data_IF_585231370517
#
_entry.id   IF_585231370517
#
_cell.length_a   1.000
_cell.length_b   1.000
_cell.length_c   1.000
_cell.angle_alpha   90.00
_cell.angle_beta   90.00
_cell.angle_gamma   90.00
#
_symmetry.space_group_name_H-M   'P 1'
#
loop_
_entity.id
_entity.type
_entity.pdbx_description
1 polymer ?
#
# COMPACT_ATOMS: atom_id res chain seq x y z
N UNK A 1 9.19 6.25 -26.88
CA UNK A 1 10.57 6.11 -26.86
C UNK A 1 11.39 5.14 -26.35
N UNK A 2 10.63 3.86 -25.39
CA UNK A 2 11.06 2.85 -24.60
C UNK A 2 11.95 2.10 -26.08
N UNK A 3 11.78 1.66 -26.83
CA UNK A 3 12.99 0.61 -27.87
C UNK A 3 13.31 1.77 -28.37
N UNK A 4 14.20 2.80 -27.97
CA UNK A 4 15.18 3.26 -28.74
C UNK A 4 16.24 3.43 -26.74
N UNK A 5 15.79 2.90 -25.63
CA UNK A 5 16.17 2.62 -24.63
C UNK A 5 16.74 1.19 -24.82
N UNK A 6 17.87 0.59 -24.34
CA UNK A 6 18.36 -0.67 -24.26
C UNK A 6 18.66 -0.80 -22.65
N UNK A 7 18.65 0.13 -22.30
CA UNK A 7 19.09 0.38 -20.76
C UNK A 7 17.62 -0.39 -20.36
N UNK A 8 17.00 0.68 -20.67
CA UNK A 8 15.23 0.39 -19.97
C UNK A 8 14.82 -1.06 -20.65
N UNK A 9 15.08 -1.84 -21.80
CA UNK A 9 14.51 -3.24 -22.00
C UNK A 9 15.35 -3.70 -21.61
N UNK A 10 16.64 -3.88 -20.87
CA UNK A 10 17.63 -5.05 -20.68
C UNK A 10 17.25 -5.24 -19.36
N UNK A 11 17.22 -3.95 -18.57
CA UNK A 11 17.52 -3.80 -16.92
C UNK A 11 16.01 -3.01 -16.08
N UNK A 12 15.28 -2.64 -17.09
CA UNK A 12 13.71 -2.48 -16.63
C UNK A 12 14.14 -0.90 -15.96
N UNK A 13 15.11 -0.38 -16.07
CA UNK A 13 15.19 1.16 -15.67
C UNK A 13 16.30 1.58 -16.17
N UNK A 14 16.27 2.92 -16.09
CA UNK A 14 17.53 3.74 -16.59
C UNK A 14 18.98 3.75 -15.74
N UNK A 15 20.28 3.38 -16.34
CA UNK A 15 21.35 3.15 -15.93
C UNK A 15 21.96 4.51 -16.06
N UNK A 16 21.63 5.39 -17.23
CA UNK A 16 22.24 6.99 -17.43
C UNK A 16 20.99 7.63 -17.64
N UNK A 17 21.32 8.57 -17.67
CA UNK A 17 19.93 9.73 -18.57
C UNK A 17 20.37 11.21 -17.51
N UNK A 18 20.08 12.11 -18.23
CA UNK A 18 19.46 13.85 -17.53
C UNK A 18 18.26 13.54 -17.00
N UNK A 19 17.93 14.29 -16.25
CA UNK A 19 17.05 15.04 -15.71
C UNK A 19 16.18 15.20 -16.74
N UNK A 20 14.64 14.85 -16.81
CA UNK A 20 13.76 15.09 -17.74
C UNK A 20 13.30 16.54 -17.63
N UNK A 21 12.77 17.50 -18.61
CA UNK A 21 12.52 18.78 -18.31
C UNK A 21 11.31 18.78 -17.44
N UNK A 22 10.17 17.58 -17.55
CA UNK A 22 9.19 17.38 -16.32
C UNK A 22 9.85 16.45 -15.68
N UNK A 23 10.12 16.62 -14.47
CA UNK A 23 10.76 16.00 -13.60
C UNK A 23 9.63 15.46 -12.38
N UNK A 24 9.84 15.26 -11.04
CA UNK A 24 9.08 15.26 -9.66
C UNK A 24 8.91 16.83 -9.39
N UNK A 25 8.31 17.34 -10.06
CA UNK A 25 7.79 18.67 -9.97
C UNK A 25 6.70 18.46 -8.40
N UNK A 26 6.98 18.55 -7.29
CA UNK A 26 5.91 18.95 -6.25
C UNK A 26 5.42 17.42 -6.60
N UNK A 27 4.26 17.01 -5.42
CA UNK A 27 3.94 16.15 -4.72
C UNK A 27 2.39 15.85 -5.95
N UNK A 28 2.07 16.83 -6.84
CA UNK A 28 0.85 17.42 -6.97
C UNK A 28 0.33 16.32 -8.14
N UNK A 29 1.02 15.73 -8.45
CA UNK A 29 -0.03 14.74 -9.61
C UNK A 29 -0.95 13.80 -8.65
N UNK A 30 -0.35 13.29 -7.52
CA UNK A 30 -1.06 12.10 -7.19
C UNK A 30 -2.53 12.61 -6.61
N UNK A 31 -3.28 10.88 -7.51
CA UNK A 31 -4.45 11.24 -7.30
C UNK A 31 -5.59 12.49 -8.39
N UNK A 32 -4.52 13.18 -9.28
CA UNK A 32 -4.96 13.94 -10.53
C UNK A 32 -5.67 13.50 -11.61
N UNK A 33 -6.22 14.15 -12.02
CA UNK A 33 -7.45 13.66 -13.30
C UNK A 33 -6.33 13.68 -14.31
N UNK A 34 -6.71 12.23 -14.64
CA UNK A 34 -6.44 11.46 -15.86
C UNK A 34 -6.55 11.90 -16.71
N UNK A 35 -5.42 12.59 -17.56
CA UNK A 35 -5.66 13.29 -19.42
C UNK A 35 -6.25 12.04 -20.29
N UNK A 36 -7.32 12.88 -21.33
CA UNK A 36 -7.44 12.22 -22.33
C UNK A 36 -6.56 12.53 -23.85
N UNK A 37 -5.63 13.81 -23.43
CA UNK A 37 -4.70 13.39 -24.35
C UNK A 37 -3.81 12.55 -24.72
N UNK A 38 -3.53 11.41 -23.43
CA UNK A 38 -2.75 10.26 -23.71
C UNK A 38 -3.05 8.79 -23.42
N UNK A 39 -2.71 8.03 -24.17
CA UNK A 39 -3.59 6.57 -24.22
C UNK A 39 -3.31 5.74 -23.10
N UNK A 40 -3.07 6.67 -21.49
CA UNK A 40 -3.16 6.01 -20.27
C UNK A 40 -3.88 5.52 -19.84
N UNK A 41 -5.29 6.67 -20.46
CA UNK A 41 -6.64 6.35 -19.32
C UNK A 41 -7.29 4.85 -20.46
N UNK A 42 -7.05 5.16 -21.74
CA UNK A 42 -7.82 4.08 -22.41
C UNK A 42 -6.69 2.81 -22.25
N UNK A 43 -5.61 2.43 -21.57
CA UNK A 43 -5.22 1.49 -21.47
C UNK A 43 -5.90 0.94 -19.77
N UNK A 44 -5.01 2.09 -18.89
CA UNK A 44 -6.12 1.88 -17.64
C UNK A 44 -7.69 0.83 -17.57
N UNK A 45 -8.32 1.76 -18.40
CA UNK A 45 -9.52 1.12 -18.73
C UNK A 45 -9.58 -0.42 -19.55
N UNK A 46 -9.21 -0.55 -20.25
CA UNK A 46 -9.01 -1.90 -20.99
C UNK A 46 -8.42 -2.88 -20.08
N UNK A 47 -7.03 -2.92 -19.22
CA UNK A 47 -6.64 -3.11 -17.89
C UNK A 47 -7.41 -3.85 -16.63
N UNK A 48 -8.36 -3.03 -16.51
CA UNK A 48 -9.89 -3.17 -15.49
C UNK A 48 -10.76 -3.90 -16.44
N UNK A 49 -10.93 -3.67 -17.64
CA UNK A 49 -12.19 -4.58 -18.17
C UNK A 49 -11.62 -6.34 -18.45
N UNK A 50 -10.02 -6.35 -19.01
CA UNK A 50 -9.58 -7.55 -18.85
C UNK A 50 -9.77 -8.50 -17.57
N UNK A 51 -9.05 -7.92 -16.78
CA UNK A 51 -9.18 -8.16 -15.08
C UNK A 51 -10.65 -8.25 -15.01
N UNK A 52 -11.54 -7.68 -15.18
CA UNK A 52 -13.20 -7.97 -14.31
C UNK A 52 -13.82 -8.86 -15.03
N UNK A 53 -13.07 -9.37 -16.67
CA UNK A 53 -13.57 -10.67 -17.47
C UNK A 53 -13.10 -11.76 -16.78
N UNK A 54 -11.86 -12.21 -16.09
CA UNK A 54 -10.74 -12.90 -15.61
C UNK A 54 -11.42 -12.87 -14.03
N UNK A 55 -12.75 -12.24 -13.66
CA UNK A 55 -13.01 -12.32 -11.94
C UNK A 55 -11.72 -11.51 -11.21
N UNK A 56 -11.12 -10.63 -11.24
CA UNK A 56 -10.46 -10.00 -10.53
C UNK A 56 -10.97 -8.51 -10.95
N UNK A 57 -12.03 -7.86 -9.73
CA UNK A 57 -12.40 -7.30 -9.76
C UNK A 57 -11.20 -5.59 -9.09
N UNK A 58 -10.91 -4.72 -9.74
CA UNK A 58 -9.63 -3.82 -9.27
C UNK A 58 -10.93 -2.48 -9.15
N UNK A 59 -10.87 -2.47 -7.35
CA UNK A 59 -11.17 -1.80 -6.66
C UNK A 59 -11.30 -0.24 -7.08
N UNK A 60 -9.85 0.03 -6.66
CA UNK A 60 -9.27 1.49 -7.15
C UNK A 60 -7.91 1.30 -8.11
N UNK A 61 -8.34 2.21 -9.09
CA UNK A 61 -7.15 2.53 -9.87
C UNK A 61 -6.67 4.31 -9.78
N UNK A 62 -5.52 4.61 -9.68
CA UNK A 62 -5.40 6.27 -9.97
C UNK A 62 -4.31 6.36 -10.32
N UNK A 63 -3.32 8.14 -10.56
CA UNK A 63 -2.32 8.47 -10.52
C UNK A 63 -1.42 8.43 -8.92
N UNK A 64 -0.15 7.87 -9.18
CA UNK A 64 0.44 8.33 -8.60
C UNK A 64 1.50 9.32 -8.39
N UNK A 65 2.27 9.55 -7.67
CA UNK A 65 2.80 11.02 -7.78
C UNK A 65 3.87 10.89 -8.41
N UNK A 66 4.66 9.99 -9.35
CA UNK A 66 5.46 10.37 -9.97
C UNK A 66 4.73 10.52 -11.56
N UNK A 67 5.21 11.45 -12.79
CA UNK A 67 4.58 11.40 -14.11
C UNK A 67 4.69 10.12 -14.69
N UNK A 68 3.39 9.52 -14.87
CA UNK A 68 3.51 8.54 -15.66
C UNK A 68 3.48 7.25 -14.85
N UNK A 69 2.80 6.93 -13.68
CA UNK A 69 2.65 6.19 -12.44
C UNK A 69 1.53 6.19 -12.20
N UNK A 70 1.08 5.08 -12.14
CA UNK A 70 -0.11 4.55 -11.44
C UNK A 70 -0.39 3.45 -10.74
N UNK A 71 -1.47 3.09 -9.78
CA UNK A 71 -1.53 2.29 -8.76
C UNK A 71 -2.57 1.56 -9.85
N UNK A 72 -3.26 0.16 -9.40
CA UNK A 72 -4.27 -0.46 -9.20
C UNK A 72 -4.58 -1.46 -8.22
N UNK A 73 -5.85 -1.00 -7.24
CA UNK A 73 -5.69 -2.12 -6.43
C UNK A 73 -6.78 -3.17 -6.14
N UNK A 74 -6.84 -4.45 -6.18
CA UNK A 74 -8.18 -5.70 -6.70
C UNK A 74 -8.54 -5.14 -5.18
N UNK A 75 -9.84 -5.95 -4.96
CA UNK A 75 -10.29 -6.67 -3.59
C UNK A 75 -9.35 -7.80 -3.23
N UNK A 76 -9.32 -7.44 -1.71
CA UNK A 76 -8.95 -8.01 -0.71
C UNK A 76 -9.87 -9.87 -0.41
N UNK A 77 -8.51 -10.89 -0.44
CA UNK A 77 -9.38 -12.03 -0.52
C UNK A 77 -7.96 -12.90 -0.02
N UNK A 78 -8.11 -14.49 0.11
CA UNK A 78 -7.66 -15.55 0.51
C UNK A 78 -6.00 -15.33 0.04
N UNK A 79 -5.04 -15.58 0.56
CA UNK A 79 -3.76 -14.98 0.42
C UNK A 79 -3.42 -15.81 -0.53
N UNK A 80 -3.12 -16.85 -1.09
CA UNK A 80 -2.77 -17.43 -2.15
C UNK A 80 -3.38 -17.14 -3.41
N UNK A 81 -4.81 -16.83 -3.51
CA UNK A 81 -5.41 -16.77 -4.33
C UNK A 81 -5.39 -15.15 -5.36
N UNK A 82 -4.76 -14.52 -3.93
CA UNK A 82 -4.43 -12.94 -3.88
C UNK A 82 -2.92 -12.56 -5.09
N UNK A 83 -2.17 -13.95 -4.52
CA UNK A 83 -0.65 -14.00 -4.94
C UNK A 83 -0.74 -14.33 -6.75
N UNK A 84 -2.13 -14.98 -6.88
CA UNK A 84 -2.29 -15.73 -7.95
C UNK A 84 -2.89 -14.94 -8.93
N UNK A 85 -3.61 -13.66 -8.48
CA UNK A 85 -4.54 -12.87 -9.11
C UNK A 85 -3.40 -11.61 -9.72
N UNK A 86 -2.30 -11.52 -8.24
CA UNK A 86 -1.72 -10.14 -8.54
C UNK A 86 -0.35 -10.66 -9.61
N UNK A 87 0.07 -11.75 -9.62
CA UNK A 87 0.86 -12.42 -10.87
C UNK A 87 -0.26 -11.69 -12.36
N UNK A 88 -1.47 -12.29 -12.16
CA UNK A 88 -2.07 -12.37 -13.79
C UNK A 88 -2.41 -10.93 -13.95
N UNK A 89 -2.48 -9.77 -12.94
CA UNK A 89 -2.59 -8.46 -13.19
C UNK A 89 -1.15 -8.03 -13.65
N UNK A 90 -0.18 -8.29 -13.09
CA UNK A 90 1.32 -8.00 -14.02
C UNK A 90 1.11 -8.22 -14.75
N UNK A 91 0.43 -9.51 -15.64
CA UNK A 91 0.99 -9.49 -16.84
C UNK A 91 -0.20 -9.15 -17.72
N UNK A 92 -1.63 -9.10 -17.45
CA UNK A 92 -2.50 -7.75 -18.22
C UNK A 92 -2.12 -6.76 -18.29
N UNK A 93 -1.32 -6.05 -17.06
CA UNK A 93 -0.46 -4.61 -17.06
C UNK A 93 0.27 -4.79 -18.75
N UNK A 94 0.78 -5.49 -18.58
CA UNK A 94 1.95 -5.51 -19.92
C UNK A 94 1.79 -6.01 -21.25
N UNK A 95 1.11 -6.79 -21.17
CA UNK A 95 0.14 -7.22 -22.58
C UNK A 95 -1.27 -6.20 -23.23
N UNK A 96 -2.10 -5.37 -22.01
CA UNK A 96 -2.29 -4.08 -22.36
C UNK A 96 -1.92 -2.93 -22.67
N UNK A 97 -0.50 -2.94 -21.94
CA UNK A 97 0.19 -1.56 -22.19
C UNK A 97 0.85 -1.72 -23.62
N UNK A 98 1.18 -3.08 -24.14
CA UNK A 98 1.75 -3.05 -25.68
C UNK A 98 0.40 -2.93 -26.66
N UNK A 99 -0.53 -3.11 -26.61
CA UNK A 99 -1.59 -2.83 -27.45
C UNK A 99 -1.87 -1.23 -27.56
N UNK A 100 -1.46 -0.64 -26.47
CA UNK A 100 -1.77 0.67 -26.28
C UNK A 100 -0.50 1.60 -27.09
N UNK A 101 0.23 0.67 -27.26
CA UNK A 101 1.71 1.44 -27.99
C UNK A 101 3.04 1.92 -26.14
N UNK A 102 2.44 1.76 -25.37
CA UNK A 102 3.03 1.91 -24.29
C UNK A 102 3.76 0.55 -23.73
N UNK A 103 4.79 0.88 -22.33
CA UNK A 103 5.02 -0.14 -22.06
C UNK A 103 5.13 0.32 -20.70
N UNK A 104 4.63 -1.28 -19.90
CA UNK A 104 4.55 -0.56 -18.56
C UNK A 104 6.22 -1.37 -17.73
N UNK A 105 6.53 -0.54 -17.21
CA UNK A 105 7.25 -0.72 -16.08
C UNK A 105 7.31 -1.17 -14.59
N UNK A 106 7.29 -2.38 -14.48
CA UNK A 106 7.16 -3.29 -13.07
C UNK A 106 8.25 -3.53 -12.05
N UNK A 107 9.60 -2.67 -12.81
CA UNK A 107 11.22 -2.51 -11.53
C UNK A 107 9.96 -1.84 -10.70
N UNK A 108 11.16 -1.73 -9.09
CA UNK A 108 10.43 -0.65 -8.39
C UNK A 108 11.31 0.65 -8.66
N UNK A 109 12.44 1.11 -9.29
CA UNK A 109 12.88 2.30 -9.19
C UNK A 109 13.67 2.36 -10.51
N UNK A 110 12.48 2.60 -11.57
CA UNK A 110 12.74 2.45 -13.57
C UNK A 110 13.77 4.15 -13.56
N UNK A 111 13.10 5.21 -12.67
CA UNK A 111 13.93 6.18 -13.25
C UNK A 111 14.47 7.25 -12.12
N UNK A 112 15.90 7.38 -12.02
CA UNK A 112 16.42 8.09 -10.70
C UNK A 112 15.65 9.56 -10.58
N UNK A 113 15.70 9.89 -9.25
CA UNK A 113 15.50 10.95 -8.38
C UNK A 113 13.88 11.51 -8.53
N UNK A 114 13.07 10.64 -9.12
CA UNK A 114 11.67 10.69 -8.87
C UNK A 114 11.27 9.28 -8.19
N UNK A 115 10.08 9.18 -7.56
CA UNK A 115 9.32 8.32 -6.87
C UNK A 115 9.07 7.18 -7.26
N UNK A 116 9.87 6.21 -6.78
CA UNK A 116 9.40 4.54 -7.22
C UNK A 116 8.36 3.70 -7.00
N UNK A 117 8.22 2.70 -7.48
CA UNK A 117 6.80 2.16 -7.40
C UNK A 117 7.12 0.99 -6.28
N UNK A 118 6.04 0.98 -5.86
CA UNK A 118 5.82 -0.09 -4.35
C UNK A 118 4.59 -1.06 -4.72
N UNK A 119 4.89 -2.27 -3.81
CA UNK A 119 4.12 -3.25 -3.76
C UNK A 119 3.56 -3.46 -2.17
N UNK A 120 1.88 -2.61 -2.03
CA UNK A 120 1.85 -2.75 -0.59
C UNK A 120 0.68 -4.05 -0.21
N UNK A 121 1.33 -4.66 0.29
CA UNK A 121 0.43 -6.00 1.17
C UNK A 121 -0.10 -5.88 2.21
N UNK A 122 -1.49 -5.24 2.13
CA UNK A 122 -2.57 -5.24 3.39
C UNK A 122 -2.92 -6.54 4.02
N UNK A 123 -2.37 -6.57 5.32
CA UNK A 123 -2.96 -7.69 5.98
C UNK A 123 -3.78 -8.19 7.21
N UNK A 124 -4.72 -9.26 6.89
CA UNK A 124 -5.31 -9.65 8.38
C UNK A 124 -5.49 -10.69 8.29
N UNK A 125 -5.65 -11.30 9.80
CA UNK A 125 -6.22 -12.95 10.22
C UNK A 125 -7.23 -13.21 10.86
N UNK A 126 -8.32 -13.76 9.82
CA UNK A 126 -8.98 -14.65 10.52
C UNK A 126 -8.92 -16.03 11.01
N UNK A 127 -9.73 -16.14 12.14
CA UNK A 127 -10.13 -17.69 12.62
C UNK A 127 -10.83 -18.48 11.46
N UNK A 128 -11.04 -19.77 11.48
CA UNK A 128 -11.35 -20.72 10.46
C UNK A 128 -12.96 -20.25 10.82
N UNK A 129 -13.67 -19.71 11.78
CA UNK A 129 -15.01 -19.13 11.60
C UNK A 129 -15.34 -17.58 11.42
N UNK A 130 -14.38 -16.86 10.67
CA UNK A 130 -14.15 -15.99 9.86
C UNK A 130 -14.21 -14.96 10.74
N UNK A 131 -13.73 -15.40 12.30
CA UNK A 131 -13.67 -13.96 13.16
C UNK A 131 -11.96 -13.22 12.98
N UNK A 132 -12.05 -11.73 12.84
CA UNK A 132 -10.95 -11.37 12.86
C UNK A 132 -10.13 -10.85 13.79
N UNK A 133 -8.76 -11.56 13.92
CA UNK A 133 -8.17 -11.07 14.90
C UNK A 133 -7.69 -9.80 15.03
N UNK A 134 -7.48 -8.46 14.07
CA UNK A 134 -7.45 -7.48 14.14
C UNK A 134 -8.37 -6.45 14.44
N UNK A 135 -9.68 -6.86 15.06
CA UNK A 135 -10.78 -5.65 15.00
C UNK A 135 -11.18 -6.20 17.02
N UNK A 136 -11.14 -5.27 17.58
CA UNK A 136 -11.20 -5.81 19.14
C UNK A 136 -12.58 -6.25 19.26
N UNK A 137 -13.46 -5.31 18.12
CA UNK A 137 -15.19 -6.09 18.89
C UNK A 137 -15.05 -7.50 18.81
N UNK A 138 -15.01 -7.58 17.28
CA UNK A 138 -15.40 -9.22 16.99
C UNK A 138 -14.65 -10.14 18.03
N UNK A 139 -13.07 -9.79 18.15
CA UNK A 139 -12.39 -11.24 18.45
C UNK A 139 -12.65 -11.08 20.11
N UNK A 140 -13.05 -9.76 21.19
CA UNK A 140 -13.40 -9.78 22.39
C UNK A 140 -14.88 -10.43 22.66
N UNK A 141 -15.39 -10.49 21.97
CA UNK A 141 -16.94 -11.15 21.72
C UNK A 141 -16.50 -12.60 21.89
N UNK A 142 -15.47 -12.90 20.67
CA UNK A 142 -15.83 -14.41 20.45
C UNK A 142 -14.88 -14.94 21.73
N UNK A 143 -13.95 -14.19 22.15
CA UNK A 143 -13.36 -15.08 23.44
C UNK A 143 -14.13 -14.87 24.90
N UNK A 144 -15.01 -13.99 24.85
CA UNK A 144 -15.63 -13.14 26.15
C UNK A 144 -14.11 -12.45 26.72
N UNK A 145 -13.44 -12.16 26.68
CA UNK A 145 -12.18 -11.87 27.29
C UNK A 145 -11.83 -10.09 26.55
N UNK A 146 -11.75 -9.22 27.55
CA UNK A 146 -11.48 -7.93 27.11
C UNK A 146 -10.23 -7.67 26.91
N UNK A 147 -9.38 -8.70 27.32
CA UNK A 147 -7.75 -8.11 26.92
C UNK A 147 -7.74 -9.09 25.80
N UNK A 148 -8.15 -9.73 24.64
CA UNK A 148 -7.83 -10.67 23.84
C UNK A 148 -7.21 -9.92 22.57
N UNK A 149 -7.48 -9.09 22.16
CA UNK A 149 -7.13 -7.72 21.29
C UNK A 149 -5.93 -7.28 21.66
N UNK A 150 -5.32 -6.66 22.75
CA UNK A 150 -4.07 -6.46 22.60
C UNK A 150 -3.36 -7.36 23.42
N UNK A 151 -3.56 -8.69 23.15
CA UNK A 151 -2.66 -9.51 23.77
C UNK A 151 -1.98 -10.37 22.01
N UNK A 152 -2.74 -10.11 21.06
CA UNK A 152 -2.79 -10.66 19.66
C UNK A 152 -2.08 -9.04 19.42
N UNK A 153 -2.70 -7.97 19.32
CA UNK A 153 -1.49 -6.74 18.95
C UNK A 153 -0.02 -6.92 19.78
N UNK A 154 0.31 -7.28 20.97
CA UNK A 154 1.54 -7.28 21.59
C UNK A 154 2.58 -8.39 20.92
N UNK A 155 2.01 -10.09 20.47
CA UNK A 155 2.52 -11.01 19.76
C UNK A 155 2.91 -10.73 18.12
N UNK A 156 1.91 -9.78 18.05
CA UNK A 156 2.22 -9.18 16.38
C UNK A 156 3.73 -8.20 16.16
N UNK A 157 3.48 -7.23 17.06
CA UNK A 157 4.80 -6.22 17.78
C UNK A 157 5.75 -6.75 18.08
N UNK A 158 5.68 -8.17 18.89
CA UNK A 158 6.72 -9.05 19.13
C UNK A 158 7.23 -9.77 18.15
N UNK A 159 6.19 -10.07 17.20
CA UNK A 159 7.02 -11.02 15.77
C UNK A 159 7.89 -10.10 14.94
N UNK A 160 7.71 -9.15 14.85
CA UNK A 160 8.05 -8.03 14.02
C UNK A 160 9.63 -7.56 14.26
N UNK A 161 9.57 -7.28 15.84
CA UNK A 161 10.90 -7.51 16.84
C UNK A 161 11.41 -8.47 16.83
N UNK A 162 11.29 -8.87 16.73
CA UNK A 162 12.26 -10.89 17.27
C UNK A 162 12.14 -10.89 15.21
N UNK A 163 11.83 -10.76 14.26
CA UNK A 163 11.67 -11.14 12.94
C UNK A 163 11.86 -10.26 12.31
N UNK A 164 12.12 -9.04 12.18
CA UNK A 164 12.38 -7.84 11.31
C UNK A 164 13.52 -8.24 10.46
N UNK A 165 14.95 -8.92 10.70
CA UNK A 165 15.50 -9.14 9.63
C UNK A 165 15.14 -10.45 8.41
N UNK A 166 14.33 -11.14 9.21
CA UNK A 166 13.53 -12.28 8.10
C UNK A 166 12.82 -11.42 7.26
N UNK A 167 12.08 -10.37 7.92
CA UNK A 167 11.02 -9.78 6.64
C UNK A 167 11.96 -8.75 5.92
N UNK A 168 12.69 -8.21 6.21
CA UNK A 168 13.71 -7.58 5.68
C UNK A 168 13.97 -9.01 3.95
N UNK A 169 14.65 -9.84 4.68
CA UNK A 169 14.95 -10.68 3.45
C UNK A 169 14.29 -11.20 2.66
N UNK A 170 12.83 -10.95 2.80
CA UNK A 170 11.51 -11.27 2.00
C UNK A 170 11.26 -10.46 0.98
N UNK A 171 11.75 -9.57 1.32
CA UNK A 171 11.58 -8.42 0.22
C UNK A 171 12.73 -7.28 -0.64
N UNK A 172 13.92 -8.22 -0.15
CA UNK A 172 15.65 -7.99 -0.80
C UNK A 172 15.69 -8.06 -1.97
N UNK A 173 15.56 -7.28 -3.14
CA UNK A 173 15.76 -7.09 -4.93
C UNK A 173 16.68 -6.04 -4.72
N UNK A 174 17.73 -6.25 -5.76
CA UNK A 174 18.42 -4.92 -6.26
C UNK A 174 17.56 -3.83 -6.56
N UNK A 175 15.95 -4.20 -7.17
CA UNK A 175 15.63 -3.09 -7.29
C UNK A 175 15.02 -1.63 -6.49
N UNK A 176 14.40 -2.57 -5.28
CA UNK A 176 14.04 -1.96 -3.97
C UNK A 176 14.93 -1.51 -3.61
N UNK A 177 15.84 -2.13 -3.44
CA UNK A 177 17.29 -1.37 -2.40
C UNK A 177 17.54 -0.34 -3.18
N UNK A 178 17.39 0.15 -4.48
CA UNK A 178 17.24 1.47 -5.23
C UNK A 178 16.15 2.26 -4.67
N UNK A 179 15.54 1.63 -4.16
CA UNK A 179 13.71 2.34 -3.41
C UNK A 179 13.60 3.06 -2.42
N UNK A 180 14.28 1.92 -1.32
CA UNK A 180 13.95 1.88 0.26
C UNK A 180 14.49 3.07 0.21
N UNK A 181 14.08 3.95 1.39
CA UNK A 181 14.72 4.78 2.16
C UNK A 181 15.22 6.44 1.27
N UNK A 182 14.03 6.20 0.31
CA UNK A 182 13.82 7.40 -0.51
C UNK A 182 12.24 7.73 -0.29
N UNK A 183 12.06 8.56 -1.42
CA UNK A 183 10.79 9.47 -1.27
C UNK A 183 9.41 8.23 -1.47
N UNK A 184 9.05 8.65 -0.16
CA UNK A 184 8.32 7.70 0.41
C UNK A 184 7.98 6.04 0.55
N UNK A 185 8.95 5.59 -0.02
CA UNK A 185 9.42 4.08 0.48
C UNK A 185 10.16 4.05 1.97
N UNK A 186 9.52 2.75 2.65
CA UNK A 186 9.96 2.67 3.89
C UNK A 186 11.28 2.68 3.98
N UNK A 187 12.32 2.91 5.00
CA UNK A 187 13.64 2.60 4.85
C UNK A 187 13.99 1.17 4.81
N UNK A 188 15.35 0.82 5.44
CA UNK A 188 15.35 -0.91 5.10
C UNK A 188 15.39 -1.34 6.56
N UNK A 189 15.30 -0.15 7.18
CA UNK A 189 15.04 -1.20 9.15
C UNK A 189 13.17 -1.17 9.02
N UNK A 190 13.50 -2.42 9.43
CA UNK A 190 11.95 -2.58 9.62
C UNK A 190 11.45 -2.36 11.13
N UNK A 191 10.27 -1.49 11.02
CA UNK A 191 9.63 -1.13 12.73
C UNK A 191 8.25 -0.91 12.14
N UNK A 192 7.53 -1.14 13.29
CA UNK A 192 6.50 -0.77 13.41
C UNK A 192 5.78 0.54 13.85
N UNK A 193 4.47 0.59 12.95
CA UNK A 193 4.02 1.93 13.80
C UNK A 193 2.51 1.83 14.00
N UNK A 194 1.54 2.09 15.14
CA UNK A 194 0.50 1.53 15.70
C UNK A 194 -0.31 3.04 15.92
N UNK A 195 0.01 4.08 15.74
CA UNK A 195 -0.44 5.76 15.91
C UNK A 195 -0.76 5.85 17.35
N UNK A 196 -0.82 7.18 18.06
CA UNK A 196 -0.64 7.58 19.04
C UNK A 196 -1.76 6.79 20.24
N UNK A 197 -2.88 6.62 19.77
CA UNK A 197 -4.28 5.83 20.53
C UNK A 197 -3.30 4.55 20.91
N UNK A 198 -3.37 4.04 19.74
CA UNK A 198 -2.69 1.96 20.43
C UNK A 198 -1.47 2.13 20.60
N UNK A 199 -0.64 3.01 20.60
CA UNK A 199 0.34 2.99 21.82
C UNK A 199 0.31 3.54 23.16
N UNK A 200 -0.27 4.37 23.44
CA UNK A 200 -0.58 4.57 24.65
C UNK A 200 -1.84 3.52 25.34
N UNK A 201 -2.52 2.60 24.44
CA UNK A 201 -3.44 2.20 25.25
C UNK A 201 -2.67 0.60 25.63
N UNK A 202 -1.72 0.54 24.39
CA UNK A 202 -0.81 -0.97 24.71
C UNK A 202 0.45 -0.40 25.52
N UNK A 203 0.69 0.66 26.08
CA UNK A 203 1.13 1.29 27.26
C UNK A 203 1.24 0.63 28.54
N UNK A 204 -0.51 1.63 28.84
CA UNK A 204 -1.10 1.26 29.98
C UNK A 204 -1.53 -0.09 30.27
N UNK A 205 -1.87 -1.26 28.55
CA UNK A 205 -2.08 -2.28 29.49
C UNK A 205 -0.68 -3.16 29.86
N UNK A 206 0.34 -2.68 29.26
CA UNK A 206 1.99 -3.06 29.84
C UNK A 206 2.39 -3.00 31.44
N UNK A 207 1.43 -1.59 31.74
CA UNK A 207 1.41 -1.35 33.23
C UNK A 207 0.69 -2.01 33.76
N UNK A 208 -0.51 -2.35 33.71
CA UNK A 208 -1.85 -3.52 34.51
C UNK A 208 -3.24 -2.75 34.14
N UNK A 209 -3.40 -1.99 33.15
CA UNK A 209 -4.66 -1.80 32.78
C UNK A 209 -5.25 -3.20 31.84
N UNK A 210 -6.32 -3.35 32.12
CA UNK A 210 -7.64 -4.48 31.86
C UNK A 210 -8.96 -4.28 30.91
N UNK A 211 -8.91 -2.41 30.64
CA UNK A 211 -9.72 -2.42 29.99
C UNK A 211 -10.01 -2.43 28.39
N UNK A 212 -10.63 -3.14 27.86
CA UNK A 212 -11.09 -3.57 26.44
C UNK A 212 -10.56 -1.85 25.48
N UNK A 213 -10.06 -2.20 24.33
CA UNK A 213 -9.44 -1.03 23.74
C UNK A 213 -10.61 -0.83 23.10
N UNK A 214 -11.14 0.70 23.18
CA UNK A 214 -11.89 1.39 22.48
C UNK A 214 -11.18 2.68 21.96
N UNK A 215 -10.93 2.32 20.34
CA UNK A 215 -10.42 3.61 19.55
C UNK A 215 -10.99 4.91 20.31
N UNK A 216 -10.20 5.85 19.90
CA UNK A 216 -10.68 7.09 20.04
C UNK A 216 -11.60 7.55 19.02
N UNK A 217 -12.49 8.74 18.80
CA UNK A 217 -13.54 9.21 17.99
C UNK A 217 -13.62 10.35 18.14
N UNK A 218 -12.58 11.17 17.03
CA UNK A 218 -12.55 12.95 17.00
C UNK A 218 -13.63 13.46 15.92
N UNK A 219 -14.69 13.99 17.03
CA UNK A 219 -15.37 14.91 16.52
C UNK A 219 -14.44 16.17 15.07
N UNK A 220 -15.13 16.55 13.84
CA UNK A 220 -14.78 17.44 13.07
C UNK A 220 -15.92 18.24 12.73
N UNK A 221 -15.91 19.36 13.96
CA UNK A 221 -17.26 20.53 13.22
C UNK A 221 -16.55 21.70 12.30
N UNK A 222 -16.60 21.62 10.79
CA UNK A 222 -16.07 22.96 10.33
C UNK A 222 -16.65 24.10 10.61
N UNK A 223 -17.93 24.23 11.05
CA UNK A 223 -18.34 25.35 11.80
C UNK A 223 -19.31 25.62 10.42
N UNK A 224 -19.64 25.33 9.62
CA UNK A 224 -20.23 25.18 8.33
C UNK A 224 -21.70 25.13 8.44
N UNK A 225 -22.68 25.78 8.51
CA UNK A 225 -23.75 25.27 9.49
C UNK A 225 -24.45 24.06 8.29
N UNK A 226 -24.57 23.82 6.89
CA UNK A 226 -25.03 23.12 5.87
C UNK A 226 -24.19 21.59 6.08
N UNK A 227 -23.10 21.22 6.61
CA UNK A 227 -22.37 20.00 6.81
C UNK A 227 -22.60 19.84 8.24
N UNK A 228 -22.98 18.51 8.54
CA UNK A 228 -22.53 17.95 9.83
C UNK A 228 -21.56 17.41 10.61
N UNK A 229 -21.27 17.96 11.20
CA UNK A 229 -20.27 17.36 12.24
C UNK A 229 -20.03 16.13 11.68
N UNK A 230 -18.87 15.40 11.58
CA UNK A 230 -18.57 13.87 11.26
C UNK A 230 -16.96 13.20 11.98
N UNK A 231 -17.40 12.32 12.66
CA UNK A 231 -16.30 11.88 13.25
C UNK A 231 -15.41 11.34 12.53
N UNK A 232 -14.58 11.28 12.73
CA UNK A 232 -13.39 10.97 12.62
C UNK A 232 -12.03 10.02 13.34
N UNK A 233 -11.70 8.62 12.51
CA UNK A 233 -11.42 7.61 13.48
C UNK A 233 -10.21 8.25 13.98
N UNK A 234 -9.75 7.51 14.70
CA UNK A 234 -7.94 7.91 15.46
C UNK A 234 -7.45 7.37 14.78
N UNK A 235 -7.45 6.47 13.33
CA UNK A 235 -6.20 6.18 13.11
C UNK A 235 -5.31 6.97 12.39
N UNK A 236 -4.57 6.83 13.10
CA UNK A 236 -3.19 7.93 12.76
C UNK A 236 -1.99 6.90 11.69
N UNK A 237 -2.29 7.28 10.24
CA UNK A 237 -1.78 6.49 9.01
C UNK A 237 -0.34 7.17 8.94
N UNK A 238 0.90 6.66 8.85
CA UNK A 238 1.70 7.20 8.91
C UNK A 238 2.65 6.28 7.81
N UNK A 239 2.42 6.66 6.56
CA UNK A 239 2.64 6.21 5.19
C UNK A 239 4.64 5.16 5.02
N UNK A 240 5.47 6.06 5.98
CA UNK A 240 6.63 6.04 5.99
C UNK A 240 7.21 4.95 6.41
N UNK A 241 6.41 4.20 7.40
CA UNK A 241 6.65 2.86 7.96
C UNK A 241 6.41 1.80 7.61
N UNK A 242 7.92 0.67 7.47
CA UNK A 242 7.12 -0.44 7.13
C UNK A 242 6.18 -1.44 7.64
N UNK A 243 5.88 -1.26 8.53
CA UNK A 243 4.27 -1.79 9.47
C UNK A 243 3.66 -0.44 10.18
N UNK A 244 2.96 0.50 9.45
CA UNK A 244 1.98 1.22 9.69
C UNK A 244 0.63 0.91 10.09
#
# INVERSE_FOLDING_TARGET
>A
QFFRRPDLQFCGRTVMGRVPPRDQEMCDHYMGALSTATPALACMKEIQDECFKMGIPLKTRHREVAPGQFEFAPEYGVNTVQIDQNLTVMQVIEEVAAKHGLAALLQEKPFDGINGSGKHNNWSIATGNDIPLFLPGPINKATNNPVAFPIIMAAVVAAIDEHGDLMRMSIASPGNDFRLGAMEAPPAIVSTYLGADMTNYLKAFKDGDSKAYLPDTGSIDIGVKHIPAFNIPSEDRNRTSPFP
#
